data_IF_580388659408
#
_entry.id   IF_580388659408
#
_cell.length_a   1.000
_cell.length_b   1.000
_cell.length_c   1.000
_cell.angle_alpha   90.00
_cell.angle_beta   90.00
_cell.angle_gamma   90.00
#
_symmetry.space_group_name_H-M   'P 1'
#
loop_
_entity.id
_entity.type
_entity.pdbx_description
1 polymer ?
#
# COMPACT_ATOMS: atom_id res chain seq x y z
N UNK A 1 60.95 -15.40 -46.48
CA UNK A 1 60.54 -14.47 -45.23
C UNK A 1 59.27 -13.55 -45.79
N UNK A 2 58.15 -14.06 -45.17
CA UNK A 2 56.62 -13.57 -46.45
C UNK A 2 56.44 -13.03 -44.80
N UNK A 3 56.34 -11.49 -45.29
CA UNK A 3 55.37 -10.68 -44.03
C UNK A 3 54.28 -10.72 -44.21
N UNK A 4 53.79 -11.31 -43.46
CA UNK A 4 52.07 -11.35 -43.33
C UNK A 4 51.50 -10.12 -42.91
N UNK A 5 50.86 -9.11 -43.53
CA UNK A 5 50.22 -8.21 -43.01
C UNK A 5 48.87 -8.07 -42.66
N UNK A 6 48.77 -7.80 -41.31
CA UNK A 6 47.55 -8.80 -40.86
C UNK A 6 46.94 -7.22 -40.98
N UNK A 7 45.50 -7.45 -41.89
CA UNK A 7 44.22 -5.87 -42.44
C UNK A 7 43.45 -5.89 -41.07
N UNK A 8 43.55 -4.36 -40.54
CA UNK A 8 43.14 -4.23 -39.35
C UNK A 8 41.56 -3.98 -39.57
N UNK A 9 40.31 -4.93 -39.71
CA UNK A 9 39.22 -4.30 -39.66
C UNK A 9 39.10 -3.28 -39.38
N UNK A 10 38.20 -2.17 -40.12
CA UNK A 10 37.79 -0.76 -39.73
C UNK A 10 36.79 -1.24 -38.90
N UNK A 11 36.91 -0.30 -37.34
CA UNK A 11 36.08 -0.02 -36.41
C UNK A 11 34.58 0.37 -36.60
N UNK A 12 33.50 -0.75 -36.37
CA UNK A 12 32.24 -0.28 -36.93
C UNK A 12 32.00 0.92 -35.93
N UNK A 13 31.76 2.06 -36.68
CA UNK A 13 31.06 3.16 -35.98
C UNK A 13 29.78 2.71 -35.55
N UNK A 14 29.79 2.26 -33.90
CA UNK A 14 28.60 2.48 -33.37
C UNK A 14 27.52 3.60 -33.72
N UNK A 15 26.43 3.53 -34.50
CA UNK A 15 25.63 4.31 -34.80
C UNK A 15 25.10 4.97 -33.27
N UNK A 16 25.56 6.30 -32.99
CA UNK A 16 24.72 6.60 -31.63
C UNK A 16 23.36 6.93 -31.83
N UNK A 17 22.25 6.23 -31.89
CA UNK A 17 21.25 6.50 -31.98
C UNK A 17 20.84 7.83 -31.50
N UNK A 18 20.95 9.08 -32.29
CA UNK A 18 20.56 10.25 -32.08
C UNK A 18 19.89 10.64 -30.41
N UNK A 19 20.61 10.49 -29.48
CA UNK A 19 19.99 11.42 -28.50
C UNK A 19 19.15 12.35 -28.90
N UNK A 20 17.60 12.63 -29.11
CA UNK A 20 16.76 13.60 -29.13
C UNK A 20 17.69 14.70 -28.62
N UNK A 21 17.53 15.90 -29.57
CA UNK A 21 17.98 17.31 -29.19
C UNK A 21 17.00 17.64 -27.59
N UNK A 22 17.91 18.47 -26.76
CA UNK A 22 16.92 18.25 -25.72
C UNK A 22 14.98 19.33 -25.99
N UNK A 23 15.34 19.85 -27.10
CA UNK A 23 14.33 20.56 -27.24
C UNK A 23 13.01 19.57 -28.02
N UNK A 24 13.59 18.50 -29.14
CA UNK A 24 12.93 17.56 -29.48
C UNK A 24 12.03 16.47 -28.02
N UNK A 25 13.40 16.32 -27.00
CA UNK A 25 12.83 15.99 -26.02
C UNK A 25 11.80 16.13 -24.87
N UNK A 26 12.35 17.62 -24.93
CA UNK A 26 11.12 18.65 -24.23
C UNK A 26 9.68 18.39 -24.58
N UNK A 27 9.79 18.57 -25.84
CA UNK A 27 8.65 19.08 -27.08
C UNK A 27 7.55 17.20 -26.83
N UNK A 28 8.22 16.09 -26.38
CA UNK A 28 7.74 14.50 -25.96
C UNK A 28 7.30 14.58 -24.79
N UNK A 29 8.04 14.74 -23.80
CA UNK A 29 7.02 15.21 -22.46
C UNK A 29 6.61 16.66 -22.11
N UNK A 30 5.90 17.26 -22.78
CA UNK A 30 4.98 17.96 -23.00
C UNK A 30 3.54 17.84 -22.50
N UNK A 31 3.08 17.06 -23.11
CA UNK A 31 1.62 16.60 -23.15
C UNK A 31 1.72 15.88 -21.81
N UNK A 32 2.33 14.88 -21.52
CA UNK A 32 2.47 14.27 -20.11
C UNK A 32 2.84 15.70 -19.05
N UNK A 33 3.67 16.70 -18.92
CA UNK A 33 3.57 17.50 -18.16
C UNK A 33 2.60 18.21 -17.97
N UNK A 34 1.89 18.13 -18.80
CA UNK A 34 0.59 19.16 -18.77
C UNK A 34 -0.55 18.81 -18.51
N UNK A 35 -0.38 17.40 -18.13
CA UNK A 35 -1.78 16.55 -17.74
C UNK A 35 -1.43 16.61 -16.07
N UNK A 36 -0.38 16.03 -15.68
CA UNK A 36 0.29 16.15 -14.79
C UNK A 36 -0.20 17.80 -13.91
N UNK A 37 0.39 18.31 -14.65
CA UNK A 37 0.51 19.79 -13.71
C UNK A 37 -0.94 20.21 -13.51
N UNK A 38 -1.92 20.03 -14.92
CA UNK A 38 -3.23 20.22 -14.18
C UNK A 38 -4.34 19.47 -13.59
N UNK A 39 -3.39 18.08 -13.39
CA UNK A 39 -4.88 17.00 -12.91
C UNK A 39 -4.12 16.17 -11.64
N UNK A 40 -2.65 17.03 -11.26
CA UNK A 40 -2.19 16.57 -10.05
C UNK A 40 -1.63 17.71 -9.27
N UNK A 41 -0.60 18.31 -9.85
CA UNK A 41 -0.13 19.73 -8.93
C UNK A 41 -1.40 21.00 -8.94
N UNK A 42 -2.16 21.11 -9.58
CA UNK A 42 -3.20 22.48 -9.32
C UNK A 42 -3.77 21.82 -8.30
N UNK A 43 -4.62 20.81 -8.52
CA UNK A 43 -5.59 20.10 -7.26
C UNK A 43 -4.44 19.95 -5.80
N UNK A 44 -3.77 19.87 -5.92
CA UNK A 44 -2.35 19.72 -4.42
C UNK A 44 -2.40 20.79 -4.26
N UNK A 45 -2.17 21.91 -4.61
CA UNK A 45 -1.73 23.05 -4.11
C UNK A 45 -3.12 23.60 -3.70
N UNK A 46 -4.07 22.98 -4.60
CA UNK A 46 -5.54 23.75 -4.25
C UNK A 46 -6.15 23.28 -2.91
N UNK A 47 -5.92 21.60 -2.79
CA UNK A 47 -6.29 21.26 -1.27
C UNK A 47 -5.16 21.95 -0.27
N UNK A 48 -4.23 22.13 -0.51
CA UNK A 48 -3.45 22.71 0.59
C UNK A 48 -3.58 24.12 0.88
N UNK A 49 -4.43 25.20 -0.02
CA UNK A 49 -5.09 26.58 -0.15
C UNK A 49 -6.32 26.43 0.93
N UNK A 50 -7.22 25.28 0.26
CA UNK A 50 -8.72 24.77 1.26
C UNK A 50 -8.63 24.65 2.44
N UNK A 51 -7.25 24.00 2.91
CA UNK A 51 -7.35 23.83 4.30
C UNK A 51 -6.93 24.85 5.16
N UNK A 52 -6.59 25.78 4.90
CA UNK A 52 -6.14 27.19 5.57
C UNK A 52 -7.69 27.83 5.70
N UNK A 53 -8.62 27.34 4.88
CA UNK A 53 -10.13 28.15 4.72
C UNK A 53 -11.68 27.28 5.65
N UNK A 54 -12.10 27.73 5.78
CA UNK A 54 -13.32 27.93 6.74
C UNK A 54 -14.67 26.88 5.74
N UNK A 55 -14.04 26.51 4.40
CA UNK A 55 -14.96 26.22 3.84
C UNK A 55 -15.58 25.09 3.91
N UNK A 56 -17.16 24.86 4.01
CA UNK A 56 -18.13 24.03 3.85
C UNK A 56 -18.36 23.49 2.11
N UNK A 57 -19.20 22.51 2.23
CA UNK A 57 -20.05 22.12 1.18
C UNK A 57 -21.45 22.41 0.46
N UNK A 58 -22.20 22.91 1.88
CA UNK A 58 -23.39 23.79 1.89
C UNK A 58 -23.26 25.32 2.36
N UNK A 59 -24.14 25.90 2.57
CA UNK A 59 -24.45 27.44 3.24
C UNK A 59 -23.12 28.96 2.50
N UNK A 60 -23.01 29.37 3.54
CA UNK A 60 -22.20 30.94 2.86
C UNK A 60 -21.06 30.77 3.07
N UNK A 61 -20.57 29.36 3.55
CA UNK A 61 -19.07 29.28 3.40
C UNK A 61 -18.89 28.42 2.50
N UNK A 62 -19.69 27.59 1.52
CA UNK A 62 -19.49 27.09 -0.10
C UNK A 62 -19.28 28.31 -0.74
N UNK A 63 -19.76 28.97 -1.14
CA UNK A 63 -19.53 30.45 -2.30
C UNK A 63 -18.73 31.44 -1.68
N UNK A 64 -18.13 31.53 -0.75
CA UNK A 64 -17.07 32.71 0.03
C UNK A 64 -16.52 32.00 1.01
N UNK A 65 -16.06 31.30 0.76
CA UNK A 65 -14.68 30.56 1.97
C UNK A 65 -13.90 31.94 2.52
N UNK A 66 -14.05 32.57 3.90
CA UNK A 66 -12.38 32.95 4.19
C UNK A 66 -11.64 32.30 4.81
N UNK A 67 -10.32 32.44 4.91
CA UNK A 67 -9.34 32.62 5.02
C UNK A 67 -9.04 32.33 7.04
N UNK A 68 -8.84 31.42 7.49
CA UNK A 68 -9.13 31.00 8.81
C UNK A 68 -7.57 31.12 9.84
N UNK A 69 -6.49 30.69 8.64
CA UNK A 69 -5.25 30.42 8.37
C UNK A 69 -4.80 29.01 9.65
N UNK A 70 -4.49 28.35 10.56
CA UNK A 70 -4.38 27.27 11.31
C UNK A 70 -5.66 26.40 12.55
N UNK A 71 -6.27 27.81 12.02
CA UNK A 71 -7.95 27.33 12.77
C UNK A 71 -8.45 25.62 12.34
N UNK A 72 -8.16 24.83 11.44
CA UNK A 72 -8.38 23.44 10.94
C UNK A 72 -7.77 23.01 11.62
N UNK A 73 -6.33 23.05 11.81
CA UNK A 73 -5.34 22.56 12.47
C UNK A 73 -5.54 22.29 14.24
N UNK A 74 -5.46 23.22 14.58
CA UNK A 74 -6.21 23.97 16.12
C UNK A 74 -7.43 22.41 16.36
N UNK A 75 -7.82 22.72 15.37
CA UNK A 75 -9.83 21.75 15.91
C UNK A 75 -9.12 20.32 15.90
N UNK A 76 -8.44 20.11 15.10
CA UNK A 76 -7.96 18.80 14.63
C UNK A 76 -7.01 18.59 16.19
N UNK A 77 -6.36 19.16 16.64
CA UNK A 77 -5.28 18.36 17.68
C UNK A 77 -5.54 19.28 19.08
N UNK A 78 -7.51 19.51 19.14
CA UNK A 78 -7.71 19.99 20.71
C UNK A 78 -7.08 19.04 21.48
N UNK A 79 -6.36 19.19 22.61
CA UNK A 79 -6.11 18.17 23.99
C UNK A 79 -7.21 17.92 24.51
N UNK A 80 -8.51 18.61 24.05
CA UNK A 80 -9.61 18.32 25.36
C UNK A 80 -10.11 16.87 24.81
N UNK A 81 -10.61 16.95 23.41
CA UNK A 81 -10.95 15.24 22.98
C UNK A 81 -10.19 14.69 21.66
N UNK A 82 -9.18 15.10 21.67
CA UNK A 82 -8.15 14.35 20.67
C UNK A 82 -8.17 13.05 20.89
N UNK A 83 -8.21 12.33 21.58
CA UNK A 83 -8.14 10.90 21.67
C UNK A 83 -9.96 10.33 22.03
N UNK A 84 -11.05 11.27 21.86
CA UNK A 84 -12.16 10.91 22.45
C UNK A 84 -12.36 9.90 20.66
N UNK A 85 -13.39 9.06 21.08
CA UNK A 85 -14.04 8.13 19.88
C UNK A 85 -14.47 8.97 18.82
N UNK A 86 -14.89 9.06 17.17
CA UNK A 86 -14.71 9.60 16.04
C UNK A 86 -13.67 11.09 16.03
N UNK A 87 -12.52 11.52 16.93
CA UNK A 87 -12.41 12.68 16.51
C UNK A 87 -10.58 12.25 15.92
N UNK A 88 -9.95 12.82 15.53
CA UNK A 88 -8.70 12.79 14.32
C UNK A 88 -7.94 11.68 15.23
N UNK A 89 -7.20 12.27 16.46
CA UNK A 89 -6.39 11.27 16.81
C UNK A 89 -6.44 10.11 17.35
N UNK A 90 -8.18 9.74 18.01
CA UNK A 90 -7.93 8.58 18.21
C UNK A 90 -8.28 7.39 16.60
N UNK A 91 -8.41 8.21 15.30
CA UNK A 91 -8.33 7.62 14.38
C UNK A 91 -6.99 7.19 13.27
N UNK A 92 -6.07 8.46 14.40
CA UNK A 92 -5.12 8.06 13.54
C UNK A 92 -4.25 7.13 14.31
N UNK A 93 -4.00 6.67 16.03
CA UNK A 93 -3.65 5.74 16.18
C UNK A 93 -4.10 4.42 15.75
N UNK A 94 -5.65 4.34 15.80
CA UNK A 94 -6.25 3.57 15.32
C UNK A 94 -5.93 2.83 13.81
N UNK A 95 -5.83 4.02 13.00
CA UNK A 95 -5.10 3.50 11.53
C UNK A 95 -3.18 2.89 12.01
N UNK A 96 -2.31 3.78 12.66
CA UNK A 96 -1.12 3.41 13.09
C UNK A 96 -1.47 1.50 13.54
N UNK A 97 -2.42 1.68 14.54
CA UNK A 97 -2.19 0.08 14.97
C UNK A 97 -2.75 -0.88 13.74
N UNK A 98 -3.68 -0.60 12.85
CA UNK A 98 -4.07 -1.37 11.64
C UNK A 98 -3.08 -1.19 10.55
N UNK A 99 -2.01 -0.52 10.54
CA UNK A 99 -1.15 -0.25 9.14
C UNK A 99 0.02 -1.42 10.07
N UNK A 100 0.21 -1.28 11.08
CA UNK A 100 1.41 -2.23 12.04
C UNK A 100 0.59 -3.57 11.61
N UNK A 101 -0.84 -3.79 12.35
CA UNK A 101 -1.11 -5.44 12.28
C UNK A 101 -1.43 -5.70 10.49
N UNK A 102 -2.49 -5.56 9.95
CA UNK A 102 -2.34 -5.97 8.17
C UNK A 102 -1.05 -5.59 7.67
N UNK A 103 -0.40 -4.55 7.57
CA UNK A 103 0.34 -4.17 6.48
C UNK A 103 1.85 -5.19 7.20
N UNK A 104 2.38 -4.59 8.36
CA UNK A 104 3.75 -5.44 8.50
C UNK A 104 3.89 -6.36 9.18
N UNK A 105 2.76 -7.04 10.02
CA UNK A 105 2.43 -8.28 10.48
C UNK A 105 1.96 -9.13 9.75
N UNK A 106 0.92 -8.72 9.18
CA UNK A 106 -0.40 -9.16 7.83
C UNK A 106 0.01 -9.29 6.76
N UNK A 107 0.41 -8.79 6.23
CA UNK A 107 0.57 -8.61 4.47
C UNK A 107 2.50 -8.87 3.69
N UNK A 108 2.86 -8.25 4.60
CA UNK A 108 4.89 -8.68 4.34
C UNK A 108 4.81 -9.90 5.23
N UNK A 109 4.90 -10.22 5.94
CA UNK A 109 5.01 -11.96 7.00
C UNK A 109 4.48 -13.13 5.94
N UNK A 110 3.11 -12.85 5.74
CA UNK A 110 2.04 -13.77 4.96
C UNK A 110 3.05 -13.96 3.24
N UNK A 111 2.88 -12.81 2.62
CA UNK A 111 3.81 -12.52 1.68
C UNK A 111 4.93 -13.36 1.03
N UNK A 112 6.00 -12.78 2.25
CA UNK A 112 7.23 -13.36 1.93
C UNK A 112 7.37 -15.28 2.46
N UNK A 113 6.56 -15.17 3.93
CA UNK A 113 6.50 -16.71 4.11
C UNK A 113 5.94 -17.24 2.84
N UNK A 114 4.99 -17.03 1.84
CA UNK A 114 4.30 -18.22 0.39
C UNK A 114 5.23 -17.86 -0.62
N UNK A 115 5.93 -16.53 -0.44
CA UNK A 115 6.62 -16.47 -1.60
C UNK A 115 7.66 -17.37 -1.40
N UNK A 116 8.45 -17.85 -0.19
CA UNK A 116 9.63 -18.47 0.25
C UNK A 116 9.13 -20.07 -0.26
N UNK A 117 7.88 -20.45 0.41
CA UNK A 117 7.20 -21.99 0.10
C UNK A 117 7.07 -22.80 -1.64
N UNK A 118 6.65 -21.04 -2.13
CA UNK A 118 6.35 -21.64 -3.57
C UNK A 118 7.50 -21.74 -4.48
N UNK A 119 8.49 -21.59 -3.99
CA UNK A 119 10.03 -21.92 -4.48
C UNK A 119 10.00 -23.15 -4.57
N UNK A 120 9.48 -23.91 -3.46
CA UNK A 120 9.30 -25.38 -3.32
C UNK A 120 8.46 -26.34 -3.86
N UNK A 121 8.04 -25.94 -4.42
CA UNK A 121 6.55 -26.77 -4.91
C UNK A 121 6.72 -27.04 -6.62
N UNK A 122 6.27 -27.82 -7.07
CA UNK A 122 6.14 -28.29 -8.48
C UNK A 122 5.37 -27.16 -9.40
N UNK A 123 6.18 -27.18 -10.65
CA UNK A 123 6.22 -25.58 -11.17
C UNK A 123 4.84 -25.59 -11.67
N UNK A 124 3.80 -26.88 -11.94
CA UNK A 124 2.43 -27.02 -12.00
C UNK A 124 1.75 -25.97 -11.02
N UNK A 125 1.75 -26.36 -9.52
CA UNK A 125 1.03 -26.25 -8.18
C UNK A 125 1.84 -24.35 -8.59
N UNK A 126 3.01 -23.73 -8.54
CA UNK A 126 3.62 -23.08 -8.68
C UNK A 126 2.72 -22.06 -9.42
N UNK A 127 2.58 -22.44 -10.78
CA UNK A 127 1.59 -21.46 -11.53
C UNK A 127 -0.05 -21.66 -11.02
N UNK A 128 -0.21 -22.52 -10.68
CA UNK A 128 -1.85 -22.43 -10.19
C UNK A 128 -2.10 -21.57 -9.35
N UNK A 129 -1.20 -21.45 -8.53
CA UNK A 129 -1.42 -20.53 -6.91
C UNK A 129 -1.01 -18.80 -7.66
N UNK A 130 0.15 -18.58 -8.36
CA UNK A 130 0.22 -17.36 -8.59
C UNK A 130 -0.53 -17.03 -9.43
N UNK A 131 -1.42 -17.70 -10.58
CA UNK A 131 -2.52 -17.26 -11.14
C UNK A 131 -3.88 -17.03 -10.24
N UNK A 132 -3.90 -17.69 -9.22
CA UNK A 132 -5.12 -17.22 -7.95
C UNK A 132 -5.26 -16.43 -7.50
N UNK A 133 -3.24 -16.21 -7.09
CA UNK A 133 -2.98 -14.87 -7.04
C UNK A 133 -3.55 -13.39 -7.37
N UNK A 134 -2.77 -13.68 -8.20
CA UNK A 134 -2.86 -12.63 -9.37
C UNK A 134 -4.28 -11.99 -9.49
N UNK A 135 -5.63 -13.33 -10.02
CA UNK A 135 -6.70 -13.00 -9.93
C UNK A 135 -7.26 -12.35 -9.05
N UNK A 136 -7.17 -12.81 -7.49
CA UNK A 136 -7.24 -11.69 -6.45
C UNK A 136 -7.38 -10.39 -6.52
N UNK A 137 -5.82 -10.51 -6.72
CA UNK A 137 -5.40 -9.08 -6.55
C UNK A 137 -5.95 -8.12 -7.35
N UNK A 138 -6.12 -8.67 -9.00
CA UNK A 138 -6.90 -7.56 -10.43
C UNK A 138 -8.16 -7.31 -9.53
N UNK A 139 -9.40 -8.26 -8.71
CA UNK A 139 -10.54 -7.98 -8.59
C UNK A 139 -10.91 -6.19 -7.72
N UNK A 140 -12.02 -5.95 -8.16
CA UNK A 140 -11.85 -4.71 -8.08
C UNK A 140 -12.66 -4.52 -6.78
N UNK A 141 -12.03 -3.60 -5.85
CA UNK A 141 -12.22 -3.52 -4.51
C UNK A 141 -13.82 -3.41 -4.02
N UNK A 142 -14.29 -2.96 -4.64
CA UNK A 142 -16.03 -2.78 -4.37
C UNK A 142 -16.53 -4.19 -3.94
N UNK A 143 -16.34 -4.87 -5.39
CA UNK A 143 -16.98 -6.18 -5.18
C UNK A 143 -15.81 -7.24 -4.18
N UNK A 144 -14.68 -7.03 -3.92
CA UNK A 144 -14.18 -7.64 -2.89
C UNK A 144 -14.77 -7.54 -1.46
N UNK A 145 -15.10 -6.11 -1.47
CA UNK A 145 -15.75 -5.37 0.04
C UNK A 145 -16.71 -6.10 0.31
N UNK A 146 -17.68 -6.15 -0.66
CA UNK A 146 -19.28 -6.63 -0.75
C UNK A 146 -18.99 -8.23 -0.83
N UNK A 147 -18.33 -8.88 -1.26
CA UNK A 147 -17.94 -10.66 -1.09
C UNK A 147 -17.43 -11.25 0.57
N UNK A 148 -17.02 -9.71 0.92
CA UNK A 148 -16.21 -10.15 2.28
C UNK A 148 -17.80 -9.76 3.27
N UNK A 149 -18.59 -8.76 2.79
CA UNK A 149 -19.62 -8.50 3.74
C UNK A 149 -20.57 -9.65 3.90
N UNK A 150 -20.87 -9.86 2.72
CA UNK A 150 -21.73 -10.98 2.21
C UNK A 150 -21.24 -12.75 3.02
N UNK A 151 -20.34 -12.97 3.02
CA UNK A 151 -19.59 -14.25 3.45
C UNK A 151 -19.66 -13.96 5.26
N UNK A 152 -19.73 -12.87 5.75
CA UNK A 152 -19.41 -12.38 7.33
C UNK A 152 -20.33 -12.06 7.84
N UNK A 153 -21.91 -12.18 6.46
CA UNK A 153 -23.17 -11.76 7.19
C UNK A 153 -23.40 -13.53 8.65
N UNK A 154 -24.09 -12.15 9.67
CA UNK A 154 -24.48 -12.98 10.61
C UNK A 154 -25.53 -14.34 10.45
N UNK A 155 -26.22 -13.85 9.87
CA UNK A 155 -27.47 -15.07 9.12
C UNK A 155 -27.41 -16.22 8.11
N UNK A 156 -26.75 -15.43 7.10
CA UNK A 156 -27.11 -15.85 5.68
C UNK A 156 -25.26 -16.14 4.91
N UNK A 157 -24.27 -15.72 6.37
CA UNK A 157 -23.20 -15.89 5.76
C UNK A 157 -22.39 -17.01 5.51
N UNK A 158 -21.64 -17.20 4.75
CA UNK A 158 -20.60 -18.82 4.51
C UNK A 158 -19.98 -18.90 5.45
N UNK A 159 -19.35 -18.45 6.49
CA UNK A 159 -18.18 -17.99 7.03
C UNK A 159 -19.63 -19.05 8.23
N UNK A 160 -20.31 -18.42 8.97
CA UNK A 160 -21.24 -19.04 9.88
C UNK A 160 -21.69 -20.31 9.53
N UNK A 161 -22.53 -20.52 8.12
CA UNK A 161 -22.41 -21.69 8.20
C UNK A 161 -21.60 -22.89 7.93
N UNK A 162 -20.44 -22.63 7.57
CA UNK A 162 -19.06 -23.51 7.66
C UNK A 162 -19.19 -23.82 9.32
N UNK A 163 -19.13 -22.69 10.53
CA UNK A 163 -18.79 -22.90 11.74
C UNK A 163 -19.56 -23.71 12.45
N UNK A 164 -20.89 -23.37 12.00
CA UNK A 164 -22.30 -24.30 12.53
C UNK A 164 -22.30 -25.99 11.95
N UNK A 165 -21.65 -25.98 10.67
CA UNK A 165 -21.39 -27.42 10.46
C UNK A 165 -20.10 -27.88 11.37
N UNK A 166 -19.31 -27.51 12.14
CA UNK A 166 -18.85 -28.04 12.67
C UNK A 166 -19.00 -27.77 14.22
N UNK A 167 -20.29 -27.80 14.58
CA UNK A 167 -20.62 -27.38 15.97
C UNK A 167 -20.64 -25.94 16.38
N UNK A 168 -19.66 -25.52 15.62
CA UNK A 168 -19.50 -24.21 16.69
C UNK A 168 -20.67 -22.93 16.84
N UNK A 169 -20.57 -22.15 17.54
CA UNK A 169 -21.24 -21.10 17.61
C UNK A 169 -21.97 -20.10 16.51
N UNK A 170 -22.59 -19.33 16.03
CA UNK A 170 -22.68 -18.47 15.52
C UNK A 170 -22.31 -17.19 15.75
N UNK A 171 -21.49 -16.03 15.45
CA UNK A 171 -20.28 -14.93 15.76
C UNK A 171 -21.37 -13.63 14.99
N UNK A 172 -21.24 -12.61 15.62
CA UNK A 172 -21.23 -11.19 14.59
C UNK A 172 -20.40 -10.51 14.95
N UNK A 173 -19.22 -11.22 13.67
CA UNK A 173 -17.80 -10.91 13.09
C UNK A 173 -17.50 -8.92 13.22
N UNK A 174 -18.29 -8.36 12.66
CA UNK A 174 -18.39 -7.30 12.55
C UNK A 174 -19.08 -6.57 12.96
N UNK A 175 -19.56 -6.78 14.01
CA UNK A 175 -19.99 -5.87 15.24
C UNK A 175 -19.55 -6.17 16.39
N UNK A 176 -18.80 -7.39 17.12
CA UNK A 176 -18.36 -8.09 17.73
C UNK A 176 -16.82 -7.86 18.11
N UNK A 177 -16.01 -8.08 16.52
CA UNK A 177 -14.30 -7.56 16.51
C UNK A 177 -14.22 -6.86 15.23
N UNK A 178 -14.87 -5.56 14.96
CA UNK A 178 -14.92 -5.67 13.56
C UNK A 178 -13.08 -4.55 13.14
N UNK A 179 -12.67 -4.53 13.90
CA UNK A 179 -11.23 -4.05 14.12
C UNK A 179 -10.39 -5.42 13.28
N UNK A 180 -10.41 -6.41 13.96
CA UNK A 180 -9.48 -7.31 13.62
C UNK A 180 -10.31 -8.03 12.04
N UNK A 181 -11.22 -7.77 11.47
CA UNK A 181 -12.19 -8.30 10.94
C UNK A 181 -11.47 -7.33 9.38
N UNK A 182 -11.35 -6.24 10.08
CA UNK A 182 -11.12 -5.57 8.84
C UNK A 182 -9.38 -5.53 8.55
N UNK A 183 -8.94 -6.30 9.75
CA UNK A 183 -7.10 -6.58 9.59
C UNK A 183 -7.04 -7.98 8.72
N UNK A 184 -7.79 -8.71 9.03
CA UNK A 184 -7.84 -10.03 8.27
C UNK A 184 -8.33 -9.59 6.29
N UNK A 185 -8.72 -9.12 6.05
CA UNK A 185 -9.63 -8.73 5.49
C UNK A 185 -8.04 -7.60 4.17
N UNK A 186 -7.80 -6.79 4.61
CA UNK A 186 -6.60 -6.50 4.48
C UNK A 186 -5.58 -6.99 4.31
N UNK A 187 -4.77 -8.07 5.55
CA UNK A 187 -4.00 -8.78 5.49
C UNK A 187 -4.38 -9.79 4.00
N UNK A 188 -5.55 -10.31 3.90
CA UNK A 188 -5.38 -11.41 2.91
C UNK A 188 -5.37 -10.77 1.42
N UNK A 189 -5.65 -9.87 1.41
CA UNK A 189 -5.66 -8.87 0.10
C UNK A 189 -4.39 -8.12 -0.02
N UNK A 190 -3.99 -7.93 0.52
CA UNK A 190 -2.35 -7.31 0.58
C UNK A 190 -1.25 -8.26 0.23
N UNK A 191 -1.40 -9.70 0.78
CA UNK A 191 -0.48 -10.66 1.02
C UNK A 191 -0.46 -10.99 -0.28
N UNK A 192 -1.32 -10.90 -1.70
CA UNK A 192 -0.93 -11.45 -2.78
C UNK A 192 0.03 -10.24 -3.25
N UNK A 193 0.12 -9.47 -3.25
CA UNK A 193 1.24 -8.18 -4.05
C UNK A 193 2.35 -8.55 -3.46
N UNK A 194 2.64 -9.02 -1.80
CA UNK A 194 3.68 -9.24 -0.84
C UNK A 194 4.33 -10.33 -1.53
N UNK A 195 3.86 -11.41 -2.31
CA UNK A 195 3.98 -12.66 -2.37
C UNK A 195 4.47 -12.50 -3.38
N UNK A 196 3.57 -12.06 -4.54
CA UNK A 196 4.29 -11.56 -6.14
C UNK A 196 5.67 -10.73 -6.15
N UNK A 197 5.85 -10.14 -5.17
CA UNK A 197 7.24 -8.78 -5.27
C UNK A 197 8.22 -9.65 -4.57
N UNK A 198 8.13 -10.57 -3.30
CA UNK A 198 9.11 -11.43 -3.02
C UNK A 198 9.68 -12.82 -3.75
N UNK A 199 8.12 -13.10 -4.67
CA UNK A 199 8.57 -14.72 -5.56
C UNK A 199 9.04 -14.17 -6.51
N UNK A 200 8.76 -12.76 -7.14
CA UNK A 200 10.14 -11.91 -8.14
C UNK A 200 11.52 -12.19 -8.09
N UNK A 201 11.33 -11.61 -6.45
CA UNK A 201 12.98 -11.47 -6.03
C UNK A 201 13.65 -12.52 -5.41
N UNK A 202 13.15 -13.38 -4.93
CA UNK A 202 13.99 -14.69 -5.29
C UNK A 202 13.90 -15.16 -5.95
N UNK A 203 13.01 -15.53 -7.57
CA UNK A 203 13.69 -16.11 -8.53
C UNK A 203 14.80 -15.27 -9.18
N UNK A 204 15.13 -14.11 -8.62
CA UNK A 204 16.24 -13.44 -9.32
C UNK A 204 17.24 -13.87 -9.02
N UNK A 205 17.46 -14.58 -7.57
CA UNK A 205 18.91 -15.17 -6.81
C UNK A 205 19.29 -16.29 -7.96
N UNK A 206 20.91 -16.70 -8.03
CA UNK A 206 21.21 -17.78 -9.22
C UNK A 206 21.26 -18.45 -8.62
N UNK A 207 20.78 -19.85 -9.17
CA UNK A 207 20.49 -20.88 -8.52
C UNK A 207 22.02 -21.61 -7.35
N UNK A 208 23.17 -21.19 -8.36
CA UNK A 208 24.17 -22.06 -7.84
C UNK A 208 24.58 -21.45 -6.05
N UNK A 209 23.66 -20.47 -5.76
CA UNK A 209 23.70 -19.98 -4.35
C UNK A 209 23.32 -21.18 -3.68
N UNK A 210 22.23 -21.96 -3.72
CA UNK A 210 21.30 -22.72 -3.05
C UNK A 210 21.33 -24.30 -3.49
N UNK A 211 22.45 -23.98 -4.63
CA UNK A 211 23.53 -25.76 -5.17
C UNK A 211 24.31 -25.47 -3.85
N UNK A 212 25.22 -24.49 -3.60
CA UNK A 212 26.23 -24.67 -3.01
C UNK A 212 26.10 -24.78 -1.33
N UNK A 213 25.00 -23.80 -1.03
CA UNK A 213 24.22 -24.20 0.36
C UNK A 213 23.80 -26.11 0.43
N UNK A 214 22.90 -26.37 -0.42
CA UNK A 214 22.77 -27.71 -0.57
C UNK A 214 23.82 -29.02 -0.26
N UNK A 215 25.07 -28.58 -1.19
CA UNK A 215 26.72 -29.42 -0.97
C UNK A 215 27.28 -29.41 0.51
N UNK A 216 26.88 -27.96 1.43
CA UNK A 216 27.65 -28.15 2.46
C UNK A 216 26.00 -28.36 3.29
N UNK A 217 25.03 -28.95 3.26
CA UNK A 217 24.27 -29.76 4.29
C UNK A 217 23.02 -28.45 4.66
N UNK A 218 23.62 -27.31 3.95
CA UNK A 218 21.80 -26.58 4.62
C UNK A 218 20.88 -27.04 4.67
N UNK A 219 20.06 -26.14 5.99
CA UNK A 219 18.29 -27.05 6.17
C UNK A 219 17.81 -25.52 4.43
N UNK A 220 16.56 -25.41 4.73
CA UNK A 220 15.77 -24.96 3.76
C UNK A 220 15.51 -23.74 4.93
N UNK A 221 15.84 -23.63 6.47
CA UNK A 221 15.64 -22.23 7.12
C UNK A 221 16.94 -21.82 6.66
N UNK A 222 17.95 -22.25 7.19
CA UNK A 222 19.46 -21.47 7.00
C UNK A 222 19.24 -21.32 5.40
N UNK A 223 19.11 -21.51 4.33
CA UNK A 223 18.87 -21.13 2.80
C UNK A 223 17.60 -19.92 2.75
N UNK A 224 16.92 -19.50 3.71
CA UNK A 224 15.95 -18.73 3.82
C UNK A 224 16.64 -17.35 4.48
N UNK A 225 16.87 -17.97 5.84
CA UNK A 225 17.94 -16.69 6.86
C UNK A 225 19.13 -16.22 6.16
N UNK A 226 19.84 -17.30 5.74
CA UNK A 226 21.48 -17.19 5.62
C UNK A 226 21.52 -15.98 4.01
N UNK A 227 20.74 -16.70 2.79
CA UNK A 227 20.49 -16.40 1.66
C UNK A 227 19.57 -15.66 1.15
N UNK A 228 18.18 -15.91 1.35
CA UNK A 228 17.45 -15.66 0.66
C UNK A 228 17.01 -14.26 1.03
N UNK A 229 16.66 -14.54 2.45
CA UNK A 229 16.72 -12.45 3.52
C UNK A 229 17.76 -11.96 2.75
N UNK A 230 18.67 -11.87 3.05
CA UNK A 230 20.32 -10.80 2.52
C UNK A 230 20.14 -10.78 1.67
N UNK A 231 19.94 -11.33 0.60
CA UNK A 231 19.73 -11.05 -0.99
C UNK A 231 18.45 -10.38 -1.31
N UNK A 232 17.46 -10.47 -1.01
CA UNK A 232 16.14 -9.73 -1.29
C UNK A 232 16.03 -8.34 -0.35
N UNK A 233 16.66 -8.00 0.72
CA UNK A 233 16.38 -6.94 1.44
C UNK A 233 16.11 -5.45 1.21
N UNK A 234 16.49 -5.08 -0.09
CA UNK A 234 16.33 -3.99 -1.12
C UNK A 234 14.94 -4.42 -1.13
N UNK A 235 14.05 -5.29 -1.75
CA UNK A 235 13.07 -5.65 -2.15
C UNK A 235 11.65 -5.92 -0.98
N UNK A 236 12.45 -6.30 0.35
CA UNK A 236 11.68 -6.32 1.70
C UNK A 236 11.25 -4.15 1.78
N UNK A 237 12.41 -3.23 1.70
CA UNK A 237 12.28 -2.29 1.98
C UNK A 237 11.34 -1.80 0.86
N UNK A 238 11.27 -2.06 0.17
CA UNK A 238 10.31 -1.75 -1.48
C UNK A 238 9.29 -2.14 -0.93
N UNK A 239 8.76 -3.32 -1.09
CA UNK A 239 7.85 -3.85 -0.30
C UNK A 239 6.97 -2.96 0.72
N UNK A 240 7.52 -2.73 1.69
CA UNK A 240 7.38 -2.17 3.17
C UNK A 240 7.03 -0.74 3.26
N UNK A 241 7.39 0.05 1.99
CA UNK A 241 7.04 1.05 1.18
C UNK A 241 5.65 1.39 0.87
N UNK A 242 5.35 0.55 -0.12
CA UNK A 242 4.48 0.79 -0.91
C UNK A 242 3.41 0.17 -0.16
N UNK A 243 3.52 -0.99 0.96
CA UNK A 243 2.28 -1.56 1.69
C UNK A 243 1.90 -0.70 2.66
N UNK A 244 2.46 0.12 2.91
CA UNK A 244 2.55 1.13 4.42
C UNK A 244 1.83 2.28 3.93
N UNK A 245 1.98 2.84 2.71
CA UNK A 245 1.62 3.62 2.31
C UNK A 245 0.26 3.88 1.59
N UNK A 246 0.05 2.27 1.09
CA UNK A 246 -1.40 2.19 0.48
C UNK A 246 -2.17 1.90 1.51
N UNK A 247 -1.79 1.04 2.64
CA UNK A 247 -2.83 0.46 3.86
C UNK A 247 -2.97 1.81 4.72
N UNK A 248 -2.43 2.90 5.28
CA UNK A 248 -2.22 4.03 5.83
C UNK A 248 -3.49 4.91 4.72
N UNK A 249 -3.42 4.67 3.46
CA UNK A 249 -4.49 5.41 2.79
C UNK A 249 -5.71 4.90 2.43
N UNK A 250 -5.95 3.44 2.63
CA UNK A 250 -7.01 2.37 2.15
C UNK A 250 -8.10 3.07 2.90
N UNK A 251 -9.16 2.98 1.98
CA UNK A 251 -10.31 3.11 2.16
C UNK A 251 -11.58 2.26 2.08
N UNK A 252 -11.32 0.79 2.00
CA UNK A 252 -11.87 -0.07 1.53
C UNK A 252 -12.49 -1.01 2.40
N UNK A 253 -11.89 -0.76 4.25
CA UNK A 253 -12.30 -1.09 5.21
C UNK A 253 -14.16 -0.29 5.21
N UNK A 254 -14.27 0.75 4.77
CA UNK A 254 -15.43 1.45 4.80
C UNK A 254 -16.44 0.16 4.34
N UNK A 255 -16.36 -0.17 3.40
CA UNK A 255 -17.58 -0.86 2.73
C UNK A 255 -18.08 -2.26 3.40
N UNK A 256 -16.98 -2.73 4.85
CA UNK A 256 -17.55 -4.11 5.67
C UNK A 256 -17.88 -3.11 6.64
N UNK A 257 -17.73 -1.97 7.19
CA UNK A 257 -17.77 -1.35 8.54
C UNK A 257 -18.91 -0.18 8.91
N UNK A 258 -18.45 0.56 7.54
CA UNK A 258 -18.87 2.20 7.55
C UNK A 258 -18.12 3.29 8.48
N UNK A 259 -17.17 2.38 8.70
CA UNK A 259 -16.32 3.22 10.23
C UNK A 259 -16.69 2.53 11.79
N UNK A 260 -17.61 1.78 11.59
CA UNK A 260 -18.61 1.23 12.87
C UNK A 260 -18.31 0.21 13.21
N UNK A 261 -18.73 -0.75 14.46
CA UNK A 261 -20.05 0.32 15.38
C UNK A 261 -18.92 1.65 16.42
N UNK A 262 -19.91 2.60 16.24
CA UNK A 262 -19.01 3.58 17.03
C UNK A 262 -17.88 4.17 16.80
N UNK A 263 -17.36 4.10 16.03
CA UNK A 263 -15.77 4.41 15.39
C UNK A 263 -14.83 3.57 15.63
N UNK A 264 -15.13 2.70 16.01
CA UNK A 264 -13.99 1.38 16.13
C UNK A 264 -13.40 0.68 15.16
N UNK A 265 -13.30 0.98 14.03
CA UNK A 265 -12.77 1.33 12.33
C UNK A 265 -12.69 2.36 11.74
N UNK A 266 -13.19 2.99 12.04
CA UNK A 266 -12.93 4.59 11.55
C UNK A 266 -11.37 5.19 11.46
N UNK A 267 -10.63 4.59 10.23
CA UNK A 267 -9.35 4.76 9.67
C UNK A 267 -9.38 6.52 9.71
N UNK A 268 -8.61 6.88 9.10
CA UNK A 268 -8.15 7.81 9.12
C UNK A 268 -8.70 8.31 7.64
N UNK A 269 -8.65 8.44 7.09
CA UNK A 269 -8.97 7.94 5.58
C UNK A 269 -10.47 7.88 5.90
N UNK A 270 -11.27 7.29 6.17
CA UNK A 270 -12.56 7.10 6.82
C UNK A 270 -13.17 8.78 7.43
N UNK A 271 -12.05 8.91 8.30
CA UNK A 271 -12.86 10.53 9.02
C UNK A 271 -12.86 11.15 8.27
N UNK A 272 -11.50 11.52 7.58
CA UNK A 272 -11.21 12.25 6.42
C UNK A 272 -12.54 12.35 5.40
N UNK A 273 -13.19 11.53 5.10
CA UNK A 273 -14.58 11.38 4.33
C UNK A 273 -15.94 12.13 5.17
N UNK A 274 -15.96 11.41 6.38
CA UNK A 274 -17.05 11.92 7.15
C UNK A 274 -16.87 13.20 7.29
N UNK A 275 -15.70 13.98 7.50
CA UNK A 275 -15.90 15.36 8.16
C UNK A 275 -15.97 16.06 6.70
N UNK A 276 -15.20 15.86 5.88
CA UNK A 276 -14.90 16.57 4.21
C UNK A 276 -17.16 16.23 3.59
N UNK A 277 -17.11 15.06 3.96
CA UNK A 277 -18.48 15.22 2.99
C UNK A 277 -19.74 14.34 3.42
N UNK A 278 -19.68 14.34 5.11
CA UNK A 278 -21.01 13.75 6.04
C UNK A 278 -21.06 15.27 6.31
N UNK A 279 -20.11 15.52 7.23
CA UNK A 279 -19.97 16.85 8.58
C UNK A 279 -19.99 18.21 7.52
N UNK A 280 -19.93 18.05 6.26
CA UNK A 280 -19.72 19.33 5.44
C UNK A 280 -18.62 20.05 5.40
N UNK A 281 -17.62 19.89 6.42
CA UNK A 281 -16.50 20.77 6.96
C UNK A 281 -15.14 20.39 5.96
N UNK A 282 -15.51 20.78 4.24
CA UNK A 282 -14.62 20.72 3.71
C UNK A 282 -13.09 21.28 3.63
N UNK A 283 -12.92 21.97 4.60
CA UNK A 283 -12.00 22.84 4.51
C UNK A 283 -10.76 22.28 5.82
N UNK A 284 -11.32 21.74 6.78
CA UNK A 284 -11.37 20.50 7.85
C UNK A 284 -10.67 19.72 7.14
N UNK A 285 -11.64 18.68 6.25
CA UNK A 285 -11.27 17.69 5.65
C UNK A 285 -9.77 17.76 4.89
N UNK A 286 -9.85 18.79 3.84
CA UNK A 286 -8.77 19.16 3.14
C UNK A 286 -7.79 19.75 4.42
N UNK A 287 -7.23 19.80 5.59
CA UNK A 287 -6.77 19.72 6.19
C UNK A 287 -6.23 18.70 6.95
N UNK A 288 -7.26 17.64 6.96
CA UNK A 288 -6.87 16.23 7.25
C UNK A 288 -6.13 15.75 6.15
N UNK A 289 -6.26 15.77 5.02
CA UNK A 289 -5.60 15.38 3.72
C UNK A 289 -4.27 15.80 3.33
N UNK A 290 -3.57 17.03 3.99
CA UNK A 290 -2.61 17.44 4.11
C UNK A 290 -1.89 16.97 5.32
N UNK A 291 -2.45 16.52 6.33
CA UNK A 291 -1.23 15.98 7.44
C UNK A 291 -1.11 14.46 6.98
N UNK A 292 -2.25 13.70 6.17
CA UNK A 292 -2.01 12.51 5.42
C UNK A 292 -1.30 12.26 4.49
N UNK A 293 -1.01 13.52 3.71
CA UNK A 293 -0.02 13.79 2.69
C UNK A 293 1.86 13.68 3.35
N UNK A 294 1.45 14.72 4.48
CA UNK A 294 2.80 14.54 5.42
C UNK A 294 3.61 13.11 6.02
N UNK A 295 2.76 12.47 6.49
CA UNK A 295 2.54 11.66 7.04
C UNK A 295 3.28 10.49 6.15
N UNK A 296 2.30 10.00 5.07
CA UNK A 296 2.89 9.50 3.99
C UNK A 296 4.63 9.98 3.47
N UNK A 297 4.60 11.45 3.14
CA UNK A 297 6.09 12.17 3.06
C UNK A 297 7.03 11.74 4.18
N UNK A 298 6.43 11.12 5.27
CA UNK A 298 7.36 11.14 6.20
C UNK A 298 8.08 9.37 6.44
N UNK A 299 7.26 8.96 5.72
CA UNK A 299 7.08 7.32 5.79
C UNK A 299 8.16 7.22 4.71
N UNK A 300 8.00 7.60 3.60
CA UNK A 300 8.96 7.58 1.81
C UNK A 300 10.72 7.96 2.41
N UNK A 301 10.55 9.28 3.02
CA UNK A 301 11.73 9.63 4.10
C UNK A 301 12.52 8.71 4.81
N UNK A 302 12.49 8.15 5.84
CA UNK A 302 12.19 7.36 6.87
C UNK A 302 13.01 5.69 5.68
N UNK A 303 11.62 5.41 4.99
CA UNK A 303 12.11 4.17 4.33
C UNK A 303 13.40 4.50 3.29
N UNK A 304 13.64 5.46 2.62
CA UNK A 304 14.75 5.76 1.84
C UNK A 304 15.55 5.65 2.74
N UNK A 305 15.88 6.34 3.80
CA UNK A 305 16.87 6.64 4.79
C UNK A 305 17.83 5.35 5.21
N UNK A 306 16.95 4.55 5.53
CA UNK A 306 16.91 2.76 5.77
C UNK A 306 17.67 2.13 4.69
N UNK A 307 16.81 2.37 3.51
CA UNK A 307 17.68 1.33 2.00
C UNK A 307 18.87 2.10 1.63
N UNK A 308 18.92 3.37 1.96
CA UNK A 308 20.19 3.79 1.95
C UNK A 308 21.70 3.36 2.60
N UNK A 309 21.39 2.82 3.94
CA UNK A 309 22.49 2.72 5.56
C UNK A 309 22.91 1.32 4.83
N UNK A 310 22.22 0.25 4.35
CA UNK A 310 22.60 -0.81 3.96
C UNK A 310 23.09 -0.94 2.56
N UNK A 311 23.44 -0.13 1.86
CA UNK A 311 24.41 -0.11 0.34
C UNK A 311 25.65 0.49 0.74
N UNK A 312 26.30 0.59 1.94
CA UNK A 312 27.52 1.05 2.28
C UNK A 312 27.89 -0.51 3.10
#
# INVERSE_FOLDING_TARGET
MTTTQIETKPKRKVRNFALLSNKAGAAFLTPAGLLVSVFVIVPFFWVIFVSFTNRTLLGKTALNPEFVGLANYFTLFDPSNFLQRGQFGFSLILTTQFVLASALFGQALLGLLLAWLIQTVPPWVKRITETFVIAAWILPEVVIGFAWFAFLDRDQGTLNAMLTSVGLPKGDFLLEQPFWVIVVFNTWRGAAFSMMLFGSAFSSIPPSYFQAADVAGASSWQKFRDIGLPLIRGHIVTDLILITMWTFNTFTPFLLTNGGPSYRTELVSIYNYRVAFNDFQFGKGAAVGVIMMLINLAFALVYLSLGRKNKG
#
